data_IF_188066271740
#
_entry.id   IF_188066271740
#
_cell.length_a   1.000
_cell.length_b   1.000
_cell.length_c   1.000
_cell.angle_alpha   90.00
_cell.angle_beta   90.00
_cell.angle_gamma   90.00
#
_symmetry.space_group_name_H-M   'P 1'
#
loop_
_entity.id
_entity.type
_entity.pdbx_description
1 polymer ?
#
# COMPACT_ATOMS: atom_id res chain seq x y z
N UNK A 1 24.37 -5.71 64.47
CA UNK A 1 24.26 -4.30 63.99
C UNK A 1 23.76 -4.86 62.77
N UNK A 2 22.12 -3.77 62.75
CA UNK A 2 21.22 -4.34 61.63
C UNK A 2 22.49 -3.97 60.16
N UNK A 3 21.53 -4.32 58.60
CA UNK A 3 20.17 -4.20 58.59
C UNK A 3 19.57 -5.50 57.20
N UNK A 4 18.89 -6.03 57.36
CA UNK A 4 17.10 -5.64 56.41
C UNK A 4 17.68 -5.76 54.53
N UNK A 5 17.30 -7.35 54.51
CA UNK A 5 15.86 -7.32 53.12
C UNK A 5 16.69 -6.86 52.10
N UNK A 6 15.82 -7.96 50.70
CA UNK A 6 14.75 -8.34 50.22
C UNK A 6 14.09 -9.53 49.14
N UNK A 7 13.85 -10.79 49.47
CA UNK A 7 12.24 -11.23 48.99
C UNK A 7 12.45 -11.24 47.80
N UNK A 8 12.56 -12.57 47.06
CA UNK A 8 11.39 -12.97 46.22
C UNK A 8 10.70 -14.14 46.34
N UNK A 9 9.72 -13.99 46.88
CA UNK A 9 8.65 -15.36 47.35
C UNK A 9 8.31 -15.82 46.11
N UNK A 10 8.59 -17.47 46.12
CA UNK A 10 7.83 -17.98 45.35
C UNK A 10 6.39 -17.79 45.59
N UNK A 11 5.15 -18.08 44.67
CA UNK A 11 3.60 -18.19 44.26
C UNK A 11 3.10 -18.30 43.00
N UNK A 12 2.93 -19.57 43.31
CA UNK A 12 1.45 -20.55 42.56
C UNK A 12 1.13 -19.66 41.30
N UNK A 13 1.14 -20.13 40.00
CA UNK A 13 0.29 -19.30 39.19
C UNK A 13 -0.69 -20.46 38.42
N UNK A 14 -1.75 -21.01 38.84
CA UNK A 14 -3.07 -21.72 38.82
C UNK A 14 -3.12 -21.31 37.51
N UNK A 15 -3.97 -22.48 36.20
CA UNK A 15 -4.45 -22.06 35.30
C UNK A 15 -5.96 -21.69 34.97
N UNK A 16 -5.65 -20.08 34.35
CA UNK A 16 -7.10 -19.34 34.44
C UNK A 16 -8.35 -20.29 33.47
N UNK A 17 -9.49 -20.50 33.78
CA UNK A 17 -10.31 -20.69 32.43
C UNK A 17 -10.86 -20.08 31.47
N UNK A 18 -10.80 -20.47 30.00
CA UNK A 18 -10.97 -20.22 29.14
C UNK A 18 -12.61 -20.01 29.12
N UNK A 19 -12.87 -19.00 29.16
CA UNK A 19 -14.61 -18.45 29.07
C UNK A 19 -15.04 -18.37 27.47
N UNK A 20 -15.96 -19.43 27.82
CA UNK A 20 -16.52 -19.77 26.10
C UNK A 20 -17.19 -18.64 26.14
N UNK A 21 -17.31 -17.84 25.11
CA UNK A 21 -18.47 -16.59 24.49
C UNK A 21 -19.15 -16.85 24.15
N UNK A 22 -20.38 -16.99 24.23
CA UNK A 22 -21.54 -17.15 23.21
C UNK A 22 -21.62 -16.48 21.55
N UNK A 23 -22.42 -17.08 20.86
CA UNK A 23 -22.31 -16.17 19.65
C UNK A 23 -23.71 -15.17 19.59
N UNK A 24 -23.38 -13.70 19.85
CA UNK A 24 -23.91 -12.59 19.28
C UNK A 24 -24.54 -12.73 17.71
N UNK A 25 -25.47 -12.27 18.09
CA UNK A 25 -26.89 -12.50 17.23
C UNK A 25 -26.28 -11.47 15.46
N UNK A 26 -26.44 -11.78 14.55
CA UNK A 26 -25.96 -11.19 13.59
C UNK A 26 -27.63 -10.35 12.96
N UNK A 27 -27.48 -9.23 13.38
CA UNK A 27 -28.54 -7.88 12.19
C UNK A 27 -28.16 -7.66 10.75
N UNK A 28 -28.30 -8.38 9.89
CA UNK A 28 -28.33 -8.30 9.02
C UNK A 28 -28.62 -6.19 8.79
N UNK A 29 -27.80 -5.66 8.99
CA UNK A 29 -28.24 -4.07 8.70
C UNK A 29 -27.52 -3.74 7.05
N UNK A 30 -28.13 -4.08 6.37
CA UNK A 30 -27.82 -3.53 5.04
C UNK A 30 -28.52 -1.89 4.51
N UNK A 31 -27.51 -1.16 5.29
CA UNK A 31 -27.64 -0.01 5.00
C UNK A 31 -25.97 1.09 5.38
N UNK A 32 -25.38 0.39 4.22
CA UNK A 32 -23.92 1.34 4.38
C UNK A 32 -24.32 2.96 3.51
N UNK A 33 -24.60 3.73 4.06
CA UNK A 33 -24.57 5.25 3.55
C UNK A 33 -23.61 5.51 2.19
N UNK A 34 -23.66 5.29 1.26
CA UNK A 34 -23.35 5.77 0.10
C UNK A 34 -23.19 7.60 0.46
N UNK A 35 -22.77 8.23 1.12
CA UNK A 35 -22.02 9.16 0.95
C UNK A 35 -22.14 9.71 -0.17
N UNK A 36 -22.91 9.96 -0.86
CA UNK A 36 -22.33 11.30 -2.29
C UNK A 36 -21.40 12.02 -2.02
N UNK A 37 -20.10 11.74 -1.65
CA UNK A 37 -19.00 12.41 -1.43
C UNK A 37 -18.28 12.29 -2.46
N UNK A 38 -17.53 13.23 -3.65
CA UNK A 38 -16.99 12.69 -4.39
C UNK A 38 -15.67 11.47 -4.59
N UNK A 39 -15.75 10.81 -5.23
CA UNK A 39 -14.26 10.04 -5.37
C UNK A 39 -13.22 10.25 -5.69
N UNK A 40 -11.91 10.37 -5.32
CA UNK A 40 -11.00 10.56 -5.79
C UNK A 40 -10.69 9.70 -7.12
N UNK A 41 -9.37 9.67 -7.88
CA UNK A 41 -9.38 9.08 -9.63
C UNK A 41 -8.20 8.25 -8.87
N UNK A 42 -7.93 7.62 -9.49
CA UNK A 42 -6.90 6.56 -9.60
C UNK A 42 -5.81 7.84 -10.29
N UNK A 43 -4.98 7.72 -9.97
CA UNK A 43 -3.67 8.88 -10.90
C UNK A 43 -3.31 7.87 -12.49
N UNK A 44 -2.71 7.21 -12.23
CA UNK A 44 -2.97 6.73 -13.85
C UNK A 44 -4.09 5.99 -14.42
N UNK A 45 -5.02 5.72 -14.11
CA UNK A 45 -6.35 6.02 -14.98
C UNK A 45 -6.48 7.33 -15.39
N UNK A 46 -6.46 8.41 -14.51
CA UNK A 46 -6.41 9.79 -15.10
C UNK A 46 -5.58 10.18 -15.99
N UNK A 47 -4.33 9.57 -16.29
CA UNK A 47 -3.14 10.08 -16.94
C UNK A 47 -3.14 9.13 -18.50
N UNK A 48 -3.60 7.91 -18.07
CA UNK A 48 -3.60 7.10 -19.47
C UNK A 48 -5.30 6.25 -19.05
N UNK A 49 -6.16 6.87 -19.50
CA UNK A 49 -7.68 5.94 -19.11
C UNK A 49 -7.85 4.75 -20.22
N UNK A 50 -6.79 4.93 -21.58
CA UNK A 50 -7.43 3.91 -22.52
C UNK A 50 -6.56 2.21 -21.99
N UNK A 51 -5.76 2.20 -20.68
CA UNK A 51 -4.96 1.67 -20.45
C UNK A 51 -5.15 0.81 -19.17
N UNK A 52 -5.97 1.91 -18.15
CA UNK A 52 -6.60 1.58 -16.77
C UNK A 52 -7.75 1.61 -16.54
N UNK A 53 -8.76 1.55 -17.36
CA UNK A 53 -9.93 1.31 -17.63
C UNK A 53 -10.85 0.57 -16.18
N UNK A 54 -10.55 -0.31 -16.23
CA UNK A 54 -10.38 -1.52 -14.81
C UNK A 54 -10.41 -0.53 -13.12
N UNK A 55 -9.65 0.68 -13.28
CA UNK A 55 -9.40 1.31 -11.84
C UNK A 55 -10.76 2.15 -11.86
N UNK A 56 -11.21 2.35 -12.48
CA UNK A 56 -12.83 3.17 -12.72
C UNK A 56 -13.80 2.75 -11.91
N UNK A 57 -13.73 1.21 -12.54
CA UNK A 57 -14.48 0.00 -11.93
C UNK A 57 -15.06 -0.47 -10.65
N UNK A 58 -13.59 -0.74 -10.10
CA UNK A 58 -12.82 -2.04 -8.57
C UNK A 58 -13.18 -1.04 -7.31
N UNK A 59 -13.30 0.29 -7.72
CA UNK A 59 -12.45 1.24 -6.35
C UNK A 59 -13.37 2.23 -6.06
N UNK A 60 -14.22 2.45 -5.49
CA UNK A 60 -14.85 3.72 -4.59
C UNK A 60 -13.67 4.24 -3.65
N UNK A 61 -12.87 5.50 -4.14
CA UNK A 61 -11.43 5.90 -3.71
C UNK A 61 -12.01 7.37 -2.94
N UNK A 62 -12.49 6.56 -1.63
CA UNK A 62 -13.31 8.37 -0.84
C UNK A 62 -12.32 8.93 -0.25
N UNK A 63 -11.05 8.52 -0.19
CA UNK A 63 -9.48 8.89 0.91
C UNK A 63 -8.38 8.41 -0.03
N UNK A 64 -7.72 9.37 -0.23
CA UNK A 64 -6.10 9.29 -0.05
C UNK A 64 -5.22 8.21 0.66
N UNK A 65 -6.30 7.53 1.37
CA UNK A 65 -5.33 6.28 2.14
C UNK A 65 -5.60 4.70 1.25
N UNK A 66 -6.94 5.18 0.22
CA UNK A 66 -8.02 4.26 -0.39
C UNK A 66 -6.72 3.83 -1.55
N UNK A 67 -6.36 5.68 -1.84
CA UNK A 67 -5.50 5.52 -3.67
C UNK A 67 -4.49 5.17 -3.00
N UNK A 68 -3.97 5.47 -2.04
CA UNK A 68 -2.72 4.35 -1.99
C UNK A 68 -2.25 2.87 -1.48
N UNK A 69 -3.62 2.11 -0.94
CA UNK A 69 -3.95 1.54 -1.24
C UNK A 69 -4.22 0.74 -2.69
N UNK A 70 -5.10 1.00 -3.12
CA UNK A 70 -5.48 0.68 -4.58
C UNK A 70 -3.72 0.85 -5.57
N UNK A 71 -3.55 2.18 -5.69
CA UNK A 71 -2.31 1.79 -6.36
C UNK A 71 -1.37 0.26 -6.25
N UNK A 72 -0.83 0.45 -4.86
CA UNK A 72 -0.01 -0.94 -4.01
C UNK A 72 -0.95 -2.57 -4.43
N UNK A 73 -2.08 -2.58 -4.66
CA UNK A 73 -2.73 -3.19 -5.67
C UNK A 73 -3.29 -4.25 -6.49
N UNK A 74 -3.45 -2.69 -7.95
CA UNK A 74 -3.55 -2.35 -9.11
C UNK A 74 -2.38 -2.63 -9.85
N UNK A 75 -1.04 -1.49 -8.97
CA UNK A 75 0.25 -0.72 -9.53
C UNK A 75 1.04 -0.60 -8.86
N UNK A 76 1.25 -2.50 -8.15
CA UNK A 76 2.85 -2.31 -7.69
C UNK A 76 3.44 -3.16 -8.86
N UNK A 77 4.74 -3.21 -8.54
CA UNK A 77 5.89 -3.70 -9.56
C UNK A 77 5.69 -5.23 -9.56
N UNK A 78 5.99 -5.84 -10.06
CA UNK A 78 6.13 -7.59 -9.99
C UNK A 78 7.70 -7.82 -9.59
N UNK A 79 7.75 -8.86 -9.27
CA UNK A 79 8.90 -8.92 -8.40
C UNK A 79 10.16 -9.11 -9.36
N UNK A 80 11.36 -8.23 -9.04
CA UNK A 80 11.96 -8.41 -10.07
C UNK A 80 13.13 -8.01 -10.02
N UNK A 81 14.45 -9.25 -10.85
CA UNK A 81 15.69 -8.83 -10.67
C UNK A 81 16.42 -7.51 -10.75
N UNK A 82 17.29 -7.45 -9.97
CA UNK A 82 17.89 -6.06 -9.94
C UNK A 82 18.83 -5.82 -10.69
N UNK A 83 19.26 -6.93 -11.13
CA UNK A 83 20.36 -7.21 -12.49
C UNK A 83 20.10 -6.69 -13.80
N UNK A 84 19.34 -7.68 -14.14
CA UNK A 84 18.37 -8.01 -15.19
C UNK A 84 17.33 -7.61 -15.61
N UNK A 85 16.42 -6.96 -14.63
CA UNK A 85 15.08 -6.49 -14.48
C UNK A 85 14.30 -7.90 -15.34
N UNK A 86 14.22 -9.11 -15.04
CA UNK A 86 13.43 -10.01 -15.48
C UNK A 86 12.44 -9.90 -14.29
N UNK A 87 11.17 -10.36 -14.79
CA UNK A 87 9.96 -10.43 -13.58
C UNK A 87 10.09 -12.16 -13.27
N UNK A 88 9.15 -11.97 -12.02
CA UNK A 88 9.14 -13.62 -11.31
C UNK A 88 7.54 -13.22 -10.27
N UNK A 89 7.30 -14.23 -10.22
CA UNK A 89 6.47 -14.74 -9.90
C UNK A 89 6.34 -14.71 -7.61
N UNK A 90 7.19 -15.07 -7.60
CA UNK A 90 7.93 -15.40 -6.16
C UNK A 90 9.28 -14.56 -5.74
N UNK A 91 9.74 -14.26 -4.88
CA UNK A 91 10.45 -13.95 -4.26
C UNK A 91 11.91 -14.86 -3.99
N UNK A 92 11.28 -16.29 -4.03
CA UNK A 92 12.28 -17.68 -3.89
C UNK A 92 13.02 -17.62 -5.59
N UNK A 93 12.22 -17.34 -6.51
CA UNK A 93 12.14 -17.42 -7.62
C UNK A 93 13.39 -16.58 -8.48
N UNK A 94 13.26 -15.54 -7.85
CA UNK A 94 14.47 -14.41 -8.19
C UNK A 94 15.59 -14.80 -7.49
N UNK A 95 15.22 -14.88 -6.53
CA UNK A 95 16.82 -14.77 -5.12
C UNK A 95 17.07 -16.26 -5.88
N UNK A 96 17.08 -17.36 -6.15
CA UNK A 96 17.53 -18.90 -6.95
C UNK A 96 18.03 -18.08 -8.14
N UNK A 97 17.15 -16.75 -9.43
CA UNK A 97 18.01 -16.81 -10.09
C UNK A 97 19.51 -16.03 -10.17
N UNK A 98 19.15 -14.84 -8.45
CA UNK A 98 20.51 -14.02 -8.74
C UNK A 98 21.31 -14.88 -8.49
N UNK A 99 21.34 -16.46 -7.81
CA UNK A 99 22.35 -17.11 -7.14
C UNK A 99 23.06 -17.66 -8.66
N UNK A 100 22.05 -18.24 -9.30
CA UNK A 100 22.74 -18.60 -10.50
C UNK A 100 23.52 -18.03 -10.96
N UNK A 101 23.40 -16.48 -11.05
CA UNK A 101 24.38 -15.61 -11.73
C UNK A 101 24.52 -15.61 -12.98
N UNK A 102 23.23 -15.98 -13.86
CA UNK A 102 23.09 -16.41 -15.37
C UNK A 102 22.51 -15.13 -16.21
N UNK A 103 22.67 -14.29 -15.01
CA UNK A 103 22.19 -12.92 -15.95
C UNK A 103 22.93 -11.96 -16.45
N UNK A 104 22.49 -11.24 -17.15
CA UNK A 104 23.36 -9.84 -17.71
C UNK A 104 22.68 -8.50 -17.39
N UNK A 105 23.95 -7.23 -17.06
CA UNK A 105 23.54 -6.10 -16.07
C UNK A 105 22.35 -5.72 -17.72
N UNK A 106 22.04 -4.74 -17.14
CA UNK A 106 20.61 -3.90 -18.02
C UNK A 106 20.51 -2.40 -17.15
N UNK A 107 20.96 -1.54 -17.84
CA UNK A 107 21.41 -0.10 -17.85
C UNK A 107 19.73 0.35 -17.63
N UNK A 108 19.17 1.11 -16.48
CA UNK A 108 17.84 1.35 -16.06
C UNK A 108 17.82 2.39 -14.99
N UNK A 109 16.66 3.21 -15.85
CA UNK A 109 16.54 4.51 -15.09
C UNK A 109 15.46 4.29 -13.97
N UNK A 110 15.43 4.59 -12.85
CA UNK A 110 15.01 3.78 -11.39
C UNK A 110 13.78 4.70 -11.50
N UNK A 111 12.46 3.79 -11.13
CA UNK A 111 11.57 4.89 -10.28
C UNK A 111 10.18 5.72 -11.23
N UNK A 112 10.30 5.46 -12.52
CA UNK A 112 9.28 5.96 -13.51
C UNK A 112 8.31 5.09 -13.77
N UNK A 113 7.21 5.35 -14.16
CA UNK A 113 5.98 4.72 -14.67
C UNK A 113 6.08 5.11 -16.04
N UNK A 114 7.09 4.68 -16.51
CA UNK A 114 7.24 4.62 -18.07
C UNK A 114 6.13 4.10 -19.16
N UNK A 115 5.20 4.94 -19.90
CA UNK A 115 4.32 4.43 -20.44
C UNK A 115 3.42 3.80 -19.96
N UNK A 116 2.82 3.85 -18.53
CA UNK A 116 1.72 2.76 -17.61
C UNK A 116 2.00 1.58 -18.01
N UNK A 117 3.57 1.22 -17.68
CA UNK A 117 3.80 -0.05 -17.58
C UNK A 117 4.07 -0.72 -16.34
N UNK A 118 4.74 -0.01 -16.16
CA UNK A 118 5.92 0.08 -14.49
C UNK A 118 5.12 0.67 -13.36
N UNK A 119 4.93 -0.06 -12.17
CA UNK A 119 4.13 0.10 -11.05
C UNK A 119 4.94 0.70 -10.36
N UNK A 120 4.84 0.86 -8.61
CA UNK A 120 5.33 1.17 -7.60
C UNK A 120 5.68 -0.08 -7.35
N UNK A 121 7.34 0.15 -6.55
CA UNK A 121 7.92 -0.90 -5.81
C UNK A 121 7.26 -1.03 -4.47
N UNK A 122 7.78 -1.57 -3.10
CA UNK A 122 7.42 -1.77 -2.19
C UNK A 122 7.87 -0.41 -1.37
N UNK A 123 9.11 -0.22 -1.05
CA UNK A 123 9.58 1.08 -0.88
C UNK A 123 8.52 2.35 -1.20
N UNK A 124 8.73 2.52 -2.85
CA UNK A 124 7.99 3.50 -3.30
C UNK A 124 6.67 3.61 -2.56
N UNK A 125 6.00 3.09 -2.33
CA UNK A 125 4.40 2.49 -1.72
C UNK A 125 4.44 3.62 -0.03
N UNK A 126 5.52 2.59 0.81
CA UNK A 126 5.54 3.37 1.90
C UNK A 126 6.13 4.59 1.76
N UNK A 127 7.03 5.10 1.54
CA UNK A 127 6.94 6.74 1.08
C UNK A 127 6.02 7.02 1.27
N UNK A 128 5.33 7.52 0.02
CA UNK A 128 3.75 7.50 -0.87
C UNK A 128 2.71 7.48 0.35
N UNK A 129 2.68 6.49 1.73
CA UNK A 129 1.86 6.59 2.54
C UNK A 129 2.29 7.36 3.62
N UNK A 130 4.17 7.50 3.75
CA UNK A 130 4.34 8.66 4.78
C UNK A 130 3.50 9.80 4.30
N UNK A 131 4.27 10.10 3.37
CA UNK A 131 3.87 11.69 2.54
C UNK A 131 2.35 12.00 2.93
N UNK A 132 1.66 11.25 2.24
CA UNK A 132 0.11 11.43 2.74
C UNK A 132 -0.41 11.40 3.69
N UNK A 133 -0.06 10.44 5.00
CA UNK A 133 -0.47 10.96 6.35
C UNK A 133 0.18 11.88 7.03
N UNK A 134 0.57 12.99 6.76
CA UNK A 134 1.07 14.36 6.94
C UNK A 134 -0.44 14.95 7.69
N UNK A 135 -0.30 15.34 9.23
CA UNK A 135 -1.29 16.08 9.37
C UNK A 135 -1.86 16.94 8.90
N UNK A 136 -2.84 17.82 8.81
CA UNK A 136 -3.32 18.96 7.91
C UNK A 136 -3.57 19.12 6.36
N UNK A 137 -3.42 17.87 6.23
CA UNK A 137 -3.44 18.34 4.71
C UNK A 137 -4.98 17.32 3.94
N UNK A 138 -5.87 18.64 2.90
CA UNK A 138 -6.97 18.03 2.79
C UNK A 138 -6.62 16.50 1.70
N UNK A 139 -7.51 16.03 1.58
CA UNK A 139 -7.37 14.75 0.41
C UNK A 139 -7.02 15.94 -0.88
N UNK A 140 -7.65 16.49 -1.19
CA UNK A 140 -7.00 17.04 -3.15
C UNK A 140 -5.79 17.06 -2.76
N UNK A 141 -5.20 18.04 -1.67
CA UNK A 141 -3.65 18.04 -1.45
C UNK A 141 -2.97 16.84 -1.28
N UNK A 142 -3.06 16.00 -0.59
CA UNK A 142 -2.67 14.27 -0.78
C UNK A 142 -2.49 13.53 -1.70
N UNK A 143 -3.61 14.25 -2.62
CA UNK A 143 -3.62 13.52 -3.89
C UNK A 143 -2.91 14.15 -4.75
N UNK A 144 -3.01 15.44 -5.25
CA UNK A 144 -1.49 15.91 -5.96
C UNK A 144 -0.19 15.65 -5.53
N UNK A 145 -0.13 15.56 -4.38
CA UNK A 145 1.33 14.75 -3.44
C UNK A 145 1.41 13.61 -4.23
N UNK A 146 0.56 12.38 -4.39
CA UNK A 146 0.03 11.53 -4.59
C UNK A 146 1.01 11.38 -6.24
N UNK A 147 0.09 12.31 -7.36
CA UNK A 147 0.15 12.77 -8.58
C UNK A 147 1.89 13.04 -8.69
N UNK A 148 2.56 13.76 -8.58
CA UNK A 148 3.88 14.50 -8.47
C UNK A 148 4.86 13.51 -7.93
N UNK A 149 4.47 12.75 -6.92
CA UNK A 149 5.15 11.40 -6.85
C UNK A 149 5.46 10.16 -7.69
N UNK A 150 4.53 10.27 -8.45
CA UNK A 150 4.10 8.71 -9.32
C UNK A 150 4.68 9.77 -10.93
N UNK A 151 4.14 11.05 -11.12
CA UNK A 151 4.64 11.21 -12.08
C UNK A 151 5.42 12.45 -12.29
N UNK A 152 6.82 12.83 -11.59
CA UNK A 152 7.64 13.99 -11.62
C UNK A 152 7.50 14.63 -13.23
N UNK A 153 7.17 15.92 -12.79
CA UNK A 153 7.40 16.75 -13.63
C UNK A 153 6.12 16.78 -15.10
N UNK A 154 5.31 15.98 -14.71
CA UNK A 154 3.81 15.95 -15.21
C UNK A 154 3.06 17.01 -14.95
N UNK A 155 2.18 17.87 -15.95
CA UNK A 155 1.01 18.88 -15.84
C UNK A 155 0.27 17.70 -14.76
N UNK A 156 -0.07 18.60 -13.62
CA UNK A 156 -1.64 18.35 -12.70
C UNK A 156 -2.62 18.53 -13.38
N UNK A 157 -4.05 17.43 -13.36
CA UNK A 157 -5.21 17.51 -14.09
C UNK A 157 -5.33 18.57 -13.25
N UNK A 158 -7.22 18.79 -13.85
CA UNK A 158 -7.85 20.08 -13.19
C UNK A 158 -8.06 19.76 -11.82
N UNK A 159 -8.83 18.51 -11.51
CA UNK A 159 -9.31 17.94 -10.49
C UNK A 159 -8.93 16.51 -9.76
N UNK A 160 -8.80 16.34 -8.55
CA UNK A 160 -8.27 14.82 -8.41
C UNK A 160 -9.45 13.82 -8.18
N UNK A 161 -10.73 14.22 -8.69
CA UNK A 161 -11.92 13.52 -8.56
C UNK A 161 -11.97 12.81 -9.62
N UNK A 162 -12.66 11.68 -9.92
CA UNK A 162 -13.24 10.91 -10.97
C UNK A 162 -14.33 12.34 -11.82
#
# INVERSE_FOLDING_TARGET
MSARRKSSSCHDDQPRKRRRSTPAEVHDDDGGQYTGGRALACPLYKRFPTQFTRCLFRNSLTSTSFVVQHIGRCHSQPIRCPICSRAFDGAAERDEHIRQQTCQSVSRVRGCIDNGREGLDRHQLVELRQRTSRRGLTEAKCWYAIWDFIFPGAPRPDSPYV
#
